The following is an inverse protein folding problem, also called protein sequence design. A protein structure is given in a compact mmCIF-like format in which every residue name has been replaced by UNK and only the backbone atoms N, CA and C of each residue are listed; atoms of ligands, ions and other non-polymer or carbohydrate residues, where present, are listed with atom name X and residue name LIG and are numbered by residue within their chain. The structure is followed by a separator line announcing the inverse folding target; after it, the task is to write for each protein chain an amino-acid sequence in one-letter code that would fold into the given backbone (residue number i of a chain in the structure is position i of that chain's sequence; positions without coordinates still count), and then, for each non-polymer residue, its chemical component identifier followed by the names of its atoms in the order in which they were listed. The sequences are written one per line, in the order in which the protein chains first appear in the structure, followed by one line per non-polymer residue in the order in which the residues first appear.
data_IF_425109259643
#
_entry.id   IF_425109259643
#
_cell.length_a   1.000
_cell.length_b   1.000
_cell.length_c   1.000
_cell.angle_alpha   90.00
_cell.angle_beta   90.00
_cell.angle_gamma   90.00
#
_symmetry.space_group_name_H-M   'P 1'
#
loop_
_entity.id
_entity.type
_entity.pdbx_description
1 polymer ?
#
# COMPACT_ATOMS: atom_id res chain seq x y z
N UNK A 1 -3.39 35.41 1.48
CA UNK A 1 -2.34 35.10 1.43
C UNK A 1 -1.89 34.24 0.10
N UNK A 2 -0.75 34.88 -0.83
CA UNK A 2 -0.78 33.99 -2.15
C UNK A 2 -0.36 32.71 -2.68
N UNK A 3 0.39 32.34 -1.22
CA UNK A 3 0.69 30.86 -1.07
C UNK A 3 -0.53 29.79 -0.53
N UNK A 4 -1.70 30.51 -0.20
CA UNK A 4 -2.80 29.83 0.74
C UNK A 4 -2.97 28.52 -0.03
N UNK A 5 -4.07 28.82 -1.25
CA UNK A 5 -4.17 27.29 -1.94
C UNK A 5 -4.08 26.46 -3.07
N UNK A 6 -2.95 26.99 -3.08
CA UNK A 6 -1.61 26.27 -3.79
C UNK A 6 -0.78 24.88 -2.47
N UNK A 7 -0.32 25.69 -1.31
CA UNK A 7 -0.12 24.58 -0.57
C UNK A 7 -0.92 23.99 0.24
N UNK A 8 -2.40 24.73 0.12
CA UNK A 8 -3.56 23.71 0.66
C UNK A 8 -3.62 22.07 -0.03
N UNK A 9 -3.98 22.90 -1.57
CA UNK A 9 -3.85 21.37 -2.16
C UNK A 9 -2.62 20.61 -2.42
N UNK A 10 -1.78 20.99 -2.29
CA UNK A 10 -0.27 20.13 -2.21
C UNK A 10 -0.55 19.38 -0.93
N UNK A 11 -0.92 19.95 0.22
CA UNK A 11 -1.07 19.24 1.13
C UNK A 11 -1.83 17.91 1.30
N UNK A 12 -3.30 18.43 0.78
CA UNK A 12 -4.05 17.31 0.60
C UNK A 12 -4.38 16.03 -0.13
N UNK A 13 -3.85 16.62 -1.55
CA UNK A 13 -3.36 15.97 -2.45
C UNK A 13 -2.02 14.64 -1.87
N UNK A 14 -1.19 15.49 -1.23
CA UNK A 14 0.35 14.13 -0.92
C UNK A 14 -0.48 13.12 0.15
N UNK A 15 -1.07 13.70 1.13
CA UNK A 15 -1.73 13.09 2.27
C UNK A 15 -2.75 12.16 2.31
N UNK A 16 -3.87 12.52 0.87
CA UNK A 16 -4.15 11.40 0.27
C UNK A 16 -3.85 10.47 -0.33
N UNK A 17 -3.04 10.64 -1.21
CA UNK A 17 -2.28 9.71 -1.84
C UNK A 17 -1.66 8.62 -1.07
N UNK A 18 -0.77 9.32 0.18
CA UNK A 18 0.04 8.70 0.74
C UNK A 18 -0.90 7.48 1.40
N UNK A 19 -2.14 7.65 1.82
CA UNK A 19 -3.00 7.13 2.84
C UNK A 19 -3.64 5.98 1.42
N UNK A 20 -4.03 6.11 0.49
CA UNK A 20 -4.32 5.28 -0.58
C UNK A 20 -3.09 4.14 -1.12
N UNK A 21 -1.85 4.31 -0.79
CA UNK A 21 -0.71 3.07 -1.18
C UNK A 21 -0.48 2.60 0.41
N UNK A 22 -0.42 3.67 1.28
CA UNK A 22 -0.57 2.83 2.84
C UNK A 22 -1.78 1.66 2.51
N UNK A 23 -2.68 1.71 2.11
CA UNK A 23 -3.97 1.13 1.93
C UNK A 23 -3.90 -0.19 0.85
N UNK A 24 -3.49 0.28 0.00
CA UNK A 24 -2.42 -0.97 -1.12
C UNK A 24 -1.80 -2.03 -0.45
N UNK A 25 -0.49 -1.33 0.35
CA UNK A 25 0.12 -2.21 0.96
C UNK A 25 -0.40 -3.04 2.47
N UNK A 26 -1.01 -2.68 2.38
CA UNK A 26 -1.80 -3.42 3.73
C UNK A 26 -3.13 -4.49 3.08
N UNK A 27 -3.55 -4.13 1.56
CA UNK A 27 -4.18 -5.31 1.65
C UNK A 27 -3.39 -6.24 0.52
N UNK A 28 -1.97 -5.91 -0.43
CA UNK A 28 -1.61 -7.11 -0.99
C UNK A 28 -0.73 -7.52 0.43
N UNK A 29 -0.13 -7.12 1.77
CA UNK A 29 0.00 -7.90 2.80
C UNK A 29 -0.90 -8.97 3.10
N UNK A 30 -2.12 -8.68 3.65
CA UNK A 30 -3.57 -9.42 3.90
C UNK A 30 -3.72 -10.31 2.56
N UNK A 31 -3.41 -10.31 1.44
CA UNK A 31 -3.46 -11.57 0.45
C UNK A 31 -2.52 -11.79 0.71
N UNK A 32 -1.32 -11.39 0.35
CA UNK A 32 -0.25 -12.64 0.43
C UNK A 32 0.01 -13.24 1.84
N UNK A 33 -0.29 -12.61 3.12
CA UNK A 33 -0.33 -13.39 4.57
C UNK A 33 -1.73 -14.80 4.24
N UNK A 34 -2.08 -14.43 3.95
CA UNK A 34 -3.39 -15.64 3.87
C UNK A 34 -2.73 -16.37 2.76
N UNK A 35 -2.18 -16.47 1.48
CA UNK A 35 -1.87 -17.36 1.05
C UNK A 35 -0.40 -17.97 1.20
N UNK A 36 0.46 -17.66 2.05
CA UNK A 36 1.66 -17.84 2.70
C UNK A 36 1.06 -18.97 3.59
N UNK A 37 -0.13 -18.48 4.39
CA UNK A 37 -0.48 -19.69 5.61
C UNK A 37 -1.19 -21.04 5.46
N UNK A 38 -1.82 -20.66 3.84
CA UNK A 38 -2.62 -21.88 3.49
C UNK A 38 -1.23 -22.64 2.90
N UNK A 39 -0.49 -22.41 2.18
CA UNK A 39 0.85 -23.27 1.48
C UNK A 39 1.66 -23.44 2.66
N UNK A 40 1.51 -22.95 4.02
CA UNK A 40 2.84 -23.55 4.57
C UNK A 40 1.76 -25.20 5.27
N UNK A 41 0.57 -25.33 5.02
CA UNK A 41 -0.13 -26.32 5.19
C UNK A 41 -0.84 -25.64 6.93
N UNK A 42 -1.33 -24.36 6.77
CA UNK A 42 -1.78 -24.67 7.96
C UNK A 42 -3.51 -24.12 7.78
N UNK A 43 -4.23 -24.75 9.00
CA UNK A 43 -5.75 -24.81 8.17
C UNK A 43 -5.97 -23.08 8.95
N UNK A 44 -6.96 -22.19 8.15
CA UNK A 44 -7.95 -20.87 8.28
C UNK A 44 -8.41 -20.79 9.81
N UNK A 45 -8.52 -21.64 10.39
CA UNK A 45 -9.56 -22.00 11.24
C UNK A 45 -8.54 -21.81 12.49
N UNK A 46 -7.75 -21.80 12.15
CA UNK A 46 -6.29 -21.61 13.54
C UNK A 46 -6.11 -20.41 13.51
N UNK A 47 -6.70 -19.35 12.76
CA UNK A 47 -6.40 -17.54 13.29
C UNK A 47 -7.69 -17.49 13.95
N UNK A 48 -7.13 -16.51 14.86
CA UNK A 48 -8.35 -15.82 15.44
C UNK A 48 -8.99 -14.80 14.96
N UNK A 49 -8.96 -14.61 13.80
CA UNK A 49 -9.78 -13.16 13.25
C UNK A 49 -9.52 -14.15 11.46
N UNK A 50 -11.00 -14.28 11.45
CA UNK A 50 -11.31 -14.76 9.82
C UNK A 50 -11.60 -13.37 9.21
N UNK A 51 -11.45 -13.35 8.07
CA UNK A 51 -11.39 -12.49 7.13
C UNK A 51 -12.47 -13.15 6.13
N UNK A 52 -13.84 -12.79 6.52
CA UNK A 52 -15.15 -13.44 5.66
C UNK A 52 -15.26 -13.00 4.46
N UNK A 53 -14.77 -11.86 4.18
CA UNK A 53 -14.98 -11.25 2.33
C UNK A 53 -13.86 -11.97 1.65
N UNK A 54 -12.63 -12.64 2.21
CA UNK A 54 -10.93 -13.18 1.95
C UNK A 54 -11.78 -14.41 0.40
N UNK A 55 -11.73 -13.70 -1.21
CA UNK A 55 -10.34 -12.94 -0.99
C UNK A 55 -10.83 -11.63 -1.94
N UNK A 56 -12.09 -10.99 -1.66
CA UNK A 56 -13.06 -9.84 -2.10
C UNK A 56 -12.28 -8.77 -1.75
N UNK A 57 -12.55 -9.06 -0.22
CA UNK A 57 -12.33 -7.47 0.83
C UNK A 57 -10.89 -7.03 -0.06
N UNK A 58 -9.59 -7.92 0.37
CA UNK A 58 -8.38 -7.44 -0.30
C UNK A 58 -7.90 -7.10 -1.45
N UNK A 59 -8.97 -7.61 -2.68
CA UNK A 59 -8.49 -7.57 -4.10
C UNK A 59 -9.74 -5.98 -4.25
N UNK A 60 -10.70 -6.37 -3.78
CA UNK A 60 -11.69 -5.05 -3.88
C UNK A 60 -10.72 -3.62 -3.34
N UNK A 61 -10.06 -3.19 -2.30
CA UNK A 61 -9.36 -2.46 -1.67
C UNK A 61 -8.34 -2.22 -2.64
N UNK A 62 -7.41 -3.01 -2.99
CA UNK A 62 -6.11 -2.85 -3.96
C UNK A 62 -7.27 -2.18 -5.67
N UNK A 63 -8.07 -2.84 -5.69
CA UNK A 63 -8.65 -2.03 -7.07
C UNK A 63 -9.30 -0.61 -6.64
N UNK A 64 -10.09 -0.21 -5.44
CA UNK A 64 -10.55 0.77 -5.36
C UNK A 64 -9.20 1.93 -4.86
N UNK A 65 -7.95 1.73 -4.42
CA UNK A 65 -7.02 1.87 -4.12
C UNK A 65 -6.58 2.78 -5.34
N UNK A 66 -6.15 1.42 -6.39
CA UNK A 66 -5.62 2.20 -7.77
C UNK A 66 -6.56 3.12 -8.40
N UNK A 67 -7.89 2.80 -8.49
CA UNK A 67 -8.80 3.40 -9.21
C UNK A 67 -8.83 4.98 -8.56
N UNK A 68 -8.22 5.27 -7.33
CA UNK A 68 -8.64 6.44 -6.46
C UNK A 68 -7.61 7.47 -6.98
N UNK A 69 -6.09 6.78 -7.08
CA UNK A 69 -4.49 7.12 -7.41
C UNK A 69 -4.38 7.61 -8.46
N UNK A 70 -5.50 6.96 -9.58
CA UNK A 70 -5.33 7.01 -10.81
C UNK A 70 -6.37 8.42 -11.52
N UNK A 71 -7.43 7.95 -10.44
CA UNK A 71 -8.70 9.38 -10.61
C UNK A 71 -8.71 10.74 -10.19
N UNK A 72 -7.86 10.60 -9.07
CA UNK A 72 -7.71 12.23 -8.51
C UNK A 72 -7.36 13.43 -9.24
N UNK A 73 -6.76 13.18 -10.41
CA UNK A 73 -6.41 14.33 -11.43
C UNK A 73 -6.88 13.78 -12.83
N UNK A 74 -7.73 13.64 -13.23
CA UNK A 74 -7.72 13.30 -14.59
C UNK A 74 -7.51 14.29 -15.79
N UNK A 75 -7.99 15.27 -15.37
CA UNK A 75 -7.59 16.58 -15.89
C UNK A 75 -5.85 17.10 -16.45
N UNK A 76 -5.16 16.69 -14.89
CA UNK A 76 -3.98 16.96 -15.57
C UNK A 76 -3.65 15.71 -15.95
N UNK A 77 -3.92 14.28 -16.20
CA UNK A 77 -3.60 13.20 -16.88
C UNK A 77 -4.09 13.42 -18.91
N UNK A 78 -5.50 13.94 -18.65
CA UNK A 78 -5.47 14.35 -20.01
C UNK A 78 -4.91 15.30 -20.89
N UNK A 79 -4.65 16.55 -20.26
CA UNK A 79 -4.12 17.70 -21.16
C UNK A 79 -2.19 17.18 -20.99
N UNK A 80 -1.64 16.13 -20.12
CA UNK A 80 -0.31 16.39 -19.99
C UNK A 80 0.25 17.44 -19.62
N UNK A 81 -0.44 18.12 -18.33
CA UNK A 81 0.28 19.71 -17.57
C UNK A 81 0.75 18.73 -16.51
N UNK A 82 2.45 18.57 -16.85
CA UNK A 82 3.49 18.10 -16.28
C UNK A 82 3.55 18.88 -14.60
N UNK A 83 3.24 20.20 -14.84
CA UNK A 83 3.10 20.80 -13.56
C UNK A 83 2.51 20.20 -12.21
N UNK A 84 1.45 20.21 -12.71
CA UNK A 84 -0.05 19.97 -11.98
C UNK A 84 0.27 17.97 -11.70
N UNK A 85 0.56 17.47 -12.74
CA UNK A 85 0.91 15.71 -12.25
C UNK A 85 2.08 15.96 -11.30
N UNK A 86 3.32 16.24 -11.17
CA UNK A 86 4.15 16.69 -10.28
C UNK A 86 3.36 16.28 -9.15
N UNK A 87 2.79 17.93 -9.31
CA UNK A 87 1.77 18.20 -7.61
C UNK A 87 1.05 16.99 -7.05
N UNK A 88 0.24 17.00 -8.13
CA UNK A 88 -0.80 15.75 -7.41
C UNK A 88 -0.09 14.40 -7.52
N UNK A 89 0.52 13.76 -8.20
CA UNK A 89 1.29 12.43 -7.84
C UNK A 89 2.02 12.16 -7.25
N UNK A 90 2.88 13.71 -6.56
CA UNK A 90 4.25 14.14 -6.25
C UNK A 90 4.64 12.69 -4.72
N UNK A 91 3.59 12.58 -4.42
CA UNK A 91 3.80 10.63 -3.04
C UNK A 91 4.40 9.85 -3.89
N UNK A 92 3.85 9.30 -5.23
CA UNK A 92 3.90 8.08 -5.78
C UNK A 92 5.65 8.26 -6.31
N UNK A 93 6.23 8.94 -6.94
CA UNK A 93 8.06 9.39 -6.75
C UNK A 93 8.65 9.00 -5.58
N UNK A 94 8.28 9.96 -4.45
CA UNK A 94 8.51 9.98 -3.55
C UNK A 94 8.59 8.28 -2.13
N UNK A 95 7.31 7.65 -2.50
CA UNK A 95 7.43 6.48 -2.15
C UNK A 95 8.18 5.50 -3.22
N UNK A 96 8.54 5.67 -4.51
CA UNK A 96 8.86 4.71 -5.21
C UNK A 96 10.70 4.87 -4.30
N UNK A 97 11.18 6.50 -4.76
CA UNK A 97 12.33 6.47 -4.01
C UNK A 97 12.72 6.01 -3.10
N UNK A 98 11.67 5.99 -1.88
CA UNK A 98 12.12 5.21 -0.52
C UNK A 98 12.24 3.94 -0.61
N UNK A 99 11.09 3.80 -0.92
CA UNK A 99 11.09 1.88 -1.20
C UNK A 99 12.08 1.47 -1.78
N UNK A 100 12.96 2.09 -3.00
CA UNK A 100 14.04 1.97 -3.70
C UNK A 100 15.14 2.12 -2.74
N UNK A 101 15.53 3.12 -2.57
CA UNK A 101 16.40 3.25 -1.17
C UNK A 101 16.36 2.22 -0.20
N UNK A 102 14.99 1.61 0.46
CA UNK A 102 15.36 1.02 1.69
C UNK A 102 15.67 -0.39 1.47
N UNK A 103 15.09 -0.60 -0.10
CA UNK A 103 15.35 -1.77 -0.33
C UNK A 103 16.83 -2.20 -0.90
N UNK A 104 17.62 -1.27 -1.80
CA UNK A 104 19.30 -1.12 -1.72
C UNK A 104 19.73 -1.00 -0.54
N UNK A 105 19.71 -0.14 0.57
CA UNK A 105 20.32 -0.07 1.20
C UNK A 105 20.40 -1.47 2.56
N UNK A 106 19.20 -1.96 2.80
CA UNK A 106 19.06 -3.36 3.36
C UNK A 106 18.90 -4.30 2.80
N UNK A 107 19.23 -4.50 1.07
CA UNK A 107 19.38 -5.60 -0.22
C UNK A 107 17.86 -6.81 0.49
N UNK A 108 16.47 -6.30 0.94
CA UNK A 108 16.07 -7.22 0.86
C UNK A 108 15.16 -7.34 0.00
N UNK A 109 15.12 -9.01 -0.19
CA UNK A 109 14.41 -10.13 -1.16
C UNK A 109 13.14 -10.01 -0.92
N UNK A 110 12.31 -10.21 -1.95
CA UNK A 110 10.94 -10.42 -2.01
C UNK A 110 10.62 -11.61 -1.27
N UNK A 111 10.25 -12.36 0.15
CA UNK A 111 10.43 -13.32 0.90
C UNK A 111 9.30 -14.44 -0.33
N UNK A 112 9.41 -15.50 -0.39
CA UNK A 112 8.64 -16.50 -0.62
C UNK A 112 8.08 -17.05 -0.03
N UNK A 113 6.73 -17.17 -0.64
CA UNK A 113 5.38 -17.42 0.41
C UNK A 113 5.63 -18.66 1.48
N UNK A 114 6.50 -19.50 0.63
CA UNK A 114 6.82 -21.08 1.87
C UNK A 114 7.78 -20.72 3.10
N UNK A 115 8.66 -19.32 2.55
CA UNK A 115 9.31 -18.70 3.99
C UNK A 115 9.16 -17.70 4.75
N UNK A 116 7.89 -17.33 4.47
CA UNK A 116 6.85 -16.20 5.45
C UNK A 116 7.51 -16.61 6.48
N UNK A 117 7.54 -16.12 7.68
CA UNK A 117 7.53 -16.42 9.32
C UNK A 117 6.25 -15.95 9.21
N UNK A 118 5.25 -17.43 9.75
CA UNK A 118 4.06 -17.01 10.77
C UNK A 118 4.01 -17.40 11.94
N UNK A 119 5.81 -17.50 12.63
CA UNK A 119 5.29 -17.67 14.32
C UNK A 119 4.87 -16.88 14.84
N UNK A 120 4.05 -17.03 15.84
CA UNK A 120 3.22 -16.43 16.94
C UNK A 120 4.62 -15.43 17.55
N UNK A 121 4.44 -14.44 17.99
CA UNK A 121 5.49 -13.57 18.48
C UNK A 121 5.26 -14.34 20.20
N UNK A 122 6.16 -14.74 20.48
CA UNK A 122 6.04 -15.37 21.91
C UNK A 122 6.39 -14.67 22.42
N UNK A 123 5.71 -13.68 23.41
CA UNK A 123 6.01 -12.84 24.46
C UNK A 123 6.83 -13.12 25.50
N UNK A 124 7.67 -12.77 25.47
CA UNK A 124 8.70 -13.10 26.87
C UNK A 124 8.56 -12.73 28.01
N UNK A 125 7.18 -13.23 28.74
CA UNK A 125 6.90 -12.75 30.10
C UNK A 125 6.78 -13.90 31.31
N UNK A 126 7.66 -14.20 31.26
CA UNK A 126 7.93 -15.00 32.84
C UNK A 126 7.68 -14.22 33.99
#
# INVERSE_FOLDING_TARGET
SIMGPHVYQLLVAASGLTGFLAWLGIAVSHFRFRRAFVKQGHDLSELKYHAKWFPVGPILAIIMSLIVIVGQDLQAVQNFAWGRLLVSYMSIPLFIVLFVWYKVKHRTKMIPLDQVDLSAHRDHRN
#
